data_IF_963504763676
#
_entry.id   IF_963504763676
#
_cell.length_a   1.000
_cell.length_b   1.000
_cell.length_c   1.000
_cell.angle_alpha   90.00
_cell.angle_beta   90.00
_cell.angle_gamma   90.00
#
_symmetry.space_group_name_H-M   'P 1'
#
loop_
_entity.id
_entity.type
_entity.pdbx_description
1 polymer ?
#
# COMPACT_ATOMS: atom_id res chain seq x y z
N UNK A 1 17.78 -24.32 34.73
CA UNK A 1 18.05 -24.72 33.73
C UNK A 1 16.34 -23.62 32.57
N UNK A 2 15.75 -23.37 33.78
CA UNK A 2 14.21 -22.90 33.30
C UNK A 2 14.17 -21.31 32.53
N UNK A 3 14.96 -20.51 33.41
CA UNK A 3 15.45 -19.02 33.10
C UNK A 3 15.50 -18.70 31.81
N UNK A 4 16.39 -19.56 30.89
CA UNK A 4 16.86 -18.81 29.67
C UNK A 4 15.73 -19.61 29.05
N UNK A 5 14.67 -19.78 29.18
CA UNK A 5 13.27 -20.37 27.90
C UNK A 5 12.73 -19.57 28.70
N UNK A 6 12.05 -19.27 29.45
CA UNK A 6 11.13 -17.88 29.65
C UNK A 6 11.65 -16.55 29.36
N UNK A 7 12.77 -15.82 29.08
CA UNK A 7 13.61 -15.15 28.27
C UNK A 7 13.34 -15.13 26.99
N UNK A 8 13.62 -16.59 26.78
CA UNK A 8 13.69 -16.41 24.60
C UNK A 8 12.18 -16.86 24.53
N UNK A 9 11.14 -17.01 25.45
CA UNK A 9 9.80 -16.97 25.11
C UNK A 9 9.06 -15.18 24.56
N UNK A 10 9.30 -14.32 26.20
CA UNK A 10 9.38 -13.07 25.55
C UNK A 10 9.66 -12.42 24.89
N UNK A 11 10.67 -12.92 24.51
CA UNK A 11 11.97 -11.67 22.92
C UNK A 11 11.08 -12.33 21.42
N UNK A 12 10.99 -13.27 21.43
CA UNK A 12 9.89 -13.89 20.68
C UNK A 12 8.35 -13.57 20.38
N UNK A 13 7.89 -13.35 21.20
CA UNK A 13 6.22 -12.78 21.61
C UNK A 13 6.66 -11.05 21.40
N UNK A 14 7.32 -10.65 21.99
CA UNK A 14 7.15 -8.83 21.95
C UNK A 14 7.52 -8.20 19.91
N UNK A 15 8.38 -9.50 19.58
CA UNK A 15 8.58 -9.01 18.24
C UNK A 15 7.89 -9.22 17.05
N UNK A 16 7.02 -10.37 17.92
CA UNK A 16 5.87 -10.64 16.93
C UNK A 16 4.81 -9.41 17.30
N UNK A 17 4.63 -8.82 18.03
CA UNK A 17 3.71 -7.87 18.70
C UNK A 17 4.46 -6.77 17.68
N UNK A 18 4.92 -6.43 17.63
CA UNK A 18 5.82 -4.71 17.04
C UNK A 18 5.28 -5.33 15.50
N UNK A 19 5.46 -6.74 14.44
CA UNK A 19 5.01 -6.60 13.04
C UNK A 19 3.61 -6.88 12.89
N UNK A 20 3.25 -7.01 13.87
CA UNK A 20 1.54 -7.08 14.00
C UNK A 20 0.79 -5.60 13.92
N UNK A 21 1.82 -4.81 14.91
CA UNK A 21 1.53 -3.21 14.82
C UNK A 21 1.88 -2.47 13.79
N UNK A 22 2.69 -2.93 12.89
CA UNK A 22 3.37 -2.63 11.86
C UNK A 22 2.28 -2.64 10.80
N UNK A 23 2.10 -4.05 10.84
CA UNK A 23 0.91 -4.56 9.63
C UNK A 23 -0.18 -3.85 9.95
N UNK A 24 -0.73 -4.03 10.99
CA UNK A 24 -2.25 -3.32 11.26
C UNK A 24 -2.23 -1.20 10.87
N UNK A 25 -0.97 -1.04 11.46
CA UNK A 25 -1.14 0.18 10.94
C UNK A 25 -0.96 1.06 9.30
N UNK A 26 -0.30 0.11 8.77
CA UNK A 26 0.07 0.21 7.04
C UNK A 26 -1.38 -0.42 6.66
N UNK A 27 -2.57 -1.48 6.97
CA UNK A 27 -3.92 -1.69 6.71
C UNK A 27 -4.49 -0.11 6.91
N UNK A 28 -4.44 -0.11 8.04
CA UNK A 28 -5.25 1.83 8.45
C UNK A 28 -4.53 2.59 7.71
N UNK A 29 -3.63 2.45 7.43
CA UNK A 29 -3.18 4.02 6.59
C UNK A 29 -3.68 3.32 4.96
N UNK A 30 -3.80 2.44 4.92
CA UNK A 30 -4.20 1.50 3.43
C UNK A 30 -5.65 1.76 2.95
N UNK A 31 -6.58 1.93 3.65
CA UNK A 31 -7.90 1.87 3.94
C UNK A 31 -8.39 3.34 3.79
N UNK A 32 -7.67 4.05 5.01
CA UNK A 32 -7.83 5.43 4.93
C UNK A 32 -7.39 6.21 3.70
N UNK A 33 -6.14 5.49 2.65
CA UNK A 33 -5.82 6.38 1.05
C UNK A 33 -6.96 5.50 0.50
N UNK A 34 -7.60 4.55 0.00
CA UNK A 34 -8.38 4.00 -0.34
C UNK A 34 -9.86 4.75 -0.10
N UNK A 35 -10.23 5.46 1.25
CA UNK A 35 -11.07 6.04 1.27
C UNK A 35 -11.07 7.65 1.08
N UNK A 36 -10.28 8.07 0.88
CA UNK A 36 -9.90 9.20 0.49
C UNK A 36 -9.70 9.13 -1.37
N UNK A 37 -9.33 8.18 -1.75
CA UNK A 37 -9.31 8.14 -3.43
C UNK A 37 -10.90 7.70 -3.70
N UNK A 38 -11.98 7.11 -3.26
CA UNK A 38 -13.42 6.45 -3.04
C UNK A 38 -13.77 8.05 -3.26
N UNK A 39 -14.06 8.69 -2.65
CA UNK A 39 -14.28 10.16 -1.76
C UNK A 39 -14.03 11.11 -3.56
N UNK A 40 -12.89 11.24 -3.63
CA UNK A 40 -12.16 12.02 -4.84
C UNK A 40 -12.40 11.42 -6.32
N UNK A 41 -13.10 10.06 -6.35
CA UNK A 41 -13.69 9.36 -7.76
C UNK A 41 -14.80 9.70 -7.94
N UNK A 42 -15.84 10.58 -6.93
CA UNK A 42 -17.10 10.63 -7.17
C UNK A 42 -17.66 12.08 -8.38
N UNK A 43 -16.70 12.62 -8.96
CA UNK A 43 -16.94 14.13 -9.54
C UNK A 43 -16.67 13.67 -11.58
N UNK A 44 -16.25 12.79 -12.01
CA UNK A 44 -15.54 12.82 -13.23
C UNK A 44 -15.80 11.18 -14.20
N UNK A 45 -16.52 11.24 -15.04
CA UNK A 45 -16.89 10.23 -16.31
C UNK A 45 -15.35 9.55 -16.65
N UNK A 46 -14.49 10.71 -16.99
CA UNK A 46 -13.32 10.07 -17.54
C UNK A 46 -12.59 9.47 -16.59
N UNK A 47 -12.60 9.64 -15.62
CA UNK A 47 -12.16 9.01 -14.46
C UNK A 47 -12.37 7.52 -13.96
N UNK A 48 -13.72 7.39 -14.31
CA UNK A 48 -14.17 6.21 -13.99
C UNK A 48 -13.57 5.08 -14.24
N UNK A 49 -13.34 4.90 -15.88
CA UNK A 49 -12.16 3.57 -16.35
C UNK A 49 -10.96 3.87 -15.77
N UNK A 50 -10.25 5.10 -15.11
CA UNK A 50 -9.09 5.03 -14.76
C UNK A 50 -8.55 4.34 -13.05
N UNK A 51 -10.00 4.28 -12.36
CA UNK A 51 -10.13 4.10 -11.49
C UNK A 51 -10.63 2.71 -11.14
N UNK A 52 -10.94 2.23 -11.89
CA UNK A 52 -11.26 0.26 -11.32
C UNK A 52 -10.16 -0.27 -11.27
N UNK A 53 -8.98 -0.16 -12.33
CA UNK A 53 -7.59 -0.37 -11.82
C UNK A 53 -7.51 -0.38 -10.19
N UNK A 54 -7.43 0.73 -9.56
CA UNK A 54 -6.81 0.98 -8.38
C UNK A 54 -7.51 0.47 -7.36
N UNK A 55 -8.94 0.11 -7.42
CA UNK A 55 -10.00 -0.38 -6.17
C UNK A 55 -9.12 -2.10 -6.53
N UNK A 56 -8.85 -2.55 -7.83
CA UNK A 56 -8.40 -3.81 -7.45
C UNK A 56 -6.82 -4.41 -6.73
N UNK A 57 -5.97 -3.00 -6.99
CA UNK A 57 -4.47 -2.88 -6.99
C UNK A 57 -4.64 -2.48 -5.09
N UNK A 58 -5.97 -1.81 -4.30
CA UNK A 58 -6.01 -1.36 -3.26
C UNK A 58 -6.22 -2.92 -2.42
N UNK A 59 -7.70 -3.80 -3.55
CA UNK A 59 -7.91 -5.44 -2.64
C UNK A 59 -7.15 -5.86 -2.69
N UNK A 60 -5.65 -6.06 -3.87
CA UNK A 60 -5.03 -6.91 -3.67
C UNK A 60 -3.80 -6.92 -2.77
N UNK A 61 -3.41 -5.56 -2.15
CA UNK A 61 -2.57 -5.21 -1.44
C UNK A 61 -3.08 -5.83 0.36
N UNK A 62 -4.40 -5.16 0.35
CA UNK A 62 -5.14 -6.03 1.74
C UNK A 62 -4.85 -6.72 1.79
N UNK A 63 -5.53 -8.18 0.59
CA UNK A 63 -5.52 -9.50 0.83
C UNK A 63 -4.02 -9.84 1.17
N UNK A 64 -3.10 -9.42 0.29
CA UNK A 64 -1.54 -9.78 1.32
C UNK A 64 -1.32 -9.34 2.60
N UNK A 65 -1.37 -7.90 3.27
CA UNK A 65 -1.51 -7.92 4.54
C UNK A 65 -2.31 -9.04 5.05
N UNK A 66 -3.83 -8.94 5.25
CA UNK A 66 -4.42 -9.77 6.10
C UNK A 66 -4.44 -11.09 5.82
N UNK A 67 -3.51 -12.11 5.02
CA UNK A 67 -3.49 -13.31 5.15
C UNK A 67 -1.92 -13.59 5.89
N UNK A 68 -0.97 -12.54 6.13
CA UNK A 68 -0.32 -12.48 7.21
C UNK A 68 -1.04 -12.84 8.48
N UNK A 69 -1.84 -11.91 9.32
CA UNK A 69 -2.48 -11.69 10.15
C UNK A 69 -3.08 -12.79 10.62
N UNK A 70 -3.39 -14.57 9.46
CA UNK A 70 -4.26 -15.25 9.54
C UNK A 70 -3.58 -16.36 9.44
N UNK A 71 -1.96 -16.54 9.17
CA UNK A 71 -1.10 -17.76 8.97
C UNK A 71 -0.16 -17.56 9.58
N UNK A 72 -0.47 -18.70 10.62
CA UNK A 72 0.41 -18.92 12.03
C UNK A 72 1.69 -19.83 11.49
N UNK A 73 1.64 -20.92 10.08
CA UNK A 73 2.77 -21.60 9.75
C UNK A 73 3.03 -21.08 8.93
N UNK A 74 4.68 -21.43 8.65
CA UNK A 74 5.72 -20.55 8.24
C UNK A 74 5.43 -20.65 6.38
N UNK A 75 4.63 -21.42 5.53
CA UNK A 75 4.03 -21.57 4.28
C UNK A 75 3.80 -20.36 3.71
N UNK A 76 2.96 -19.09 4.24
CA UNK A 76 2.17 -18.23 3.88
C UNK A 76 3.57 -17.00 3.57
N UNK A 77 4.13 -16.68 4.01
CA UNK A 77 5.13 -15.65 3.84
C UNK A 77 5.78 -15.18 2.20
N UNK A 78 5.94 -16.42 1.42
CA UNK A 78 6.31 -15.97 -0.10
C UNK A 78 4.81 -15.73 -0.90
N UNK A 79 3.62 -16.19 -0.39
CA UNK A 79 2.95 -15.60 -1.39
C UNK A 79 2.05 -13.82 -0.92
N UNK A 80 2.61 -14.37 0.46
CA UNK A 80 2.16 -12.60 1.10
C UNK A 80 3.05 -11.78 0.50
N UNK A 81 4.55 -11.76 0.43
CA UNK A 81 5.53 -10.80 -0.10
C UNK A 81 4.96 -11.05 -1.73
N UNK A 82 4.56 -11.83 -2.35
CA UNK A 82 4.29 -11.87 -3.76
C UNK A 82 3.06 -10.83 -3.95
N UNK A 83 1.64 -11.31 -3.03
CA UNK A 83 0.92 -10.17 -2.91
C UNK A 83 0.86 -8.48 -3.12
N UNK A 84 1.66 -8.87 -1.22
CA UNK A 84 2.04 -6.91 -0.98
C UNK A 84 3.08 -6.62 -2.33
N UNK A 85 3.65 -7.49 -2.60
CA UNK A 85 4.67 -6.81 -4.20
C UNK A 85 3.67 -6.48 -5.81
N UNK A 86 3.09 -7.02 -5.69
CA UNK A 86 2.43 -7.00 -6.77
C UNK A 86 1.11 -5.62 -6.73
N UNK A 87 0.74 -6.05 -5.26
CA UNK A 87 0.08 -4.90 -5.24
C UNK A 87 0.71 -3.35 -4.92
N UNK A 88 1.74 -3.11 -4.44
CA UNK A 88 2.90 -2.11 -4.80
C UNK A 88 2.97 -1.47 -5.97
N UNK A 89 3.48 -2.89 -6.98
CA UNK A 89 3.64 -2.65 -8.56
C UNK A 89 2.24 -1.92 -8.98
N UNK A 90 1.52 -2.42 -8.78
CA UNK A 90 0.18 -2.01 -9.23
C UNK A 90 -0.18 -0.73 -9.31
N UNK A 91 -0.21 -0.19 -7.85
CA UNK A 91 -0.13 1.62 -7.57
C UNK A 91 1.01 1.96 -8.17
N UNK A 92 1.70 1.66 -8.32
CA UNK A 92 3.02 2.44 -9.04
C UNK A 92 2.91 2.47 -10.25
N UNK A 93 2.61 1.53 -10.76
CA UNK A 93 1.79 1.29 -12.75
C UNK A 93 1.42 2.42 -12.55
N UNK A 94 0.14 2.19 -11.60
CA UNK A 94 -1.66 2.90 -11.84
C UNK A 94 -1.04 4.77 -11.73
N UNK A 95 -0.32 5.21 -11.03
CA UNK A 95 0.11 6.26 -10.48
C UNK A 95 1.23 6.98 -12.01
N UNK A 96 1.95 6.17 -12.37
CA UNK A 96 2.50 6.10 -13.23
C UNK A 96 1.61 6.54 -14.70
N UNK A 97 0.57 5.69 -14.69
CA UNK A 97 -0.12 5.60 -15.72
C UNK A 97 -1.11 7.03 -16.32
N UNK A 98 -1.62 7.66 -15.08
CA UNK A 98 -2.30 8.62 -14.82
C UNK A 98 -1.15 9.78 -14.87
N UNK A 99 -0.35 9.98 -14.79
CA UNK A 99 0.75 10.76 -14.39
C UNK A 99 1.02 10.97 -16.02
N UNK A 100 0.98 9.86 -16.66
CA UNK A 100 1.39 9.99 -18.05
C UNK A 100 0.41 10.72 -18.67
N UNK A 101 -0.83 10.03 -18.71
CA UNK A 101 -2.34 10.37 -19.60
C UNK A 101 -2.41 11.82 -19.45
N UNK A 102 -2.38 12.42 -18.21
CA UNK A 102 -1.88 13.63 -17.89
C UNK A 102 -0.76 14.72 -18.66
N UNK A 103 0.26 13.87 -18.55
CA UNK A 103 1.47 14.76 -19.26
C UNK A 103 1.21 14.31 -20.79
N UNK A 104 0.12 13.96 -21.61
CA UNK A 104 -0.11 13.83 -23.06
C UNK A 104 -1.42 14.11 -23.10
N UNK A 105 -2.64 15.11 -21.86
CA UNK A 105 -3.68 15.24 -22.79
C UNK A 105 -3.43 16.18 -23.46
N UNK A 106 -4.28 16.47 -24.98
CA UNK A 106 -4.54 17.34 -25.80
C UNK A 106 -4.64 18.52 -25.13
N UNK A 107 -4.50 19.49 -26.24
CA UNK A 107 -5.11 21.22 -25.97
C UNK A 107 -6.33 21.23 -25.59
N UNK A 108 -6.95 20.52 -25.89
CA UNK A 108 -8.49 20.30 -25.65
C UNK A 108 -8.98 19.76 -24.36
N UNK A 109 -8.48 19.03 -24.11
CA UNK A 109 -8.08 18.59 -22.04
C UNK A 109 -7.63 19.58 -21.29
N UNK A 110 -6.48 20.79 -21.62
CA UNK A 110 -5.83 21.50 -21.04
C UNK A 110 -7.20 22.83 -20.75
N UNK A 111 -7.72 22.91 -22.09
CA UNK A 111 -9.03 24.09 -22.01
C UNK A 111 -9.77 23.57 -21.51
N UNK A 112 -10.52 22.40 -21.18
CA UNK A 112 -11.58 22.00 -20.50
C UNK A 112 -11.30 21.94 -19.23
N UNK A 113 -9.58 21.48 -18.70
CA UNK A 113 -9.00 21.74 -17.24
C UNK A 113 -9.45 23.24 -17.00
N UNK A 114 -9.09 24.06 -17.52
CA UNK A 114 -8.86 25.43 -17.32
C UNK A 114 -10.58 26.09 -17.01
N UNK A 115 -11.79 25.26 -17.77
CA UNK A 115 -12.94 25.98 -18.19
C UNK A 115 -13.33 25.41 -16.64
N UNK A 116 -12.98 23.86 -16.56
CA UNK A 116 -13.56 23.01 -15.50
C UNK A 116 -12.46 24.02 -14.05
N UNK A 117 -11.78 24.73 -13.92
CA UNK A 117 -11.52 25.33 -12.84
C UNK A 117 -11.72 26.47 -12.62
N UNK A 118 -12.15 26.79 -13.79
CA UNK A 118 -13.29 28.55 -13.54
C UNK A 118 -14.34 28.11 -12.55
N UNK A 119 -14.79 26.82 -13.32
CA UNK A 119 -16.40 26.36 -12.05
C UNK A 119 -15.88 25.98 -10.73
N UNK A 120 -14.89 25.80 -10.62
CA UNK A 120 -14.18 25.66 -8.96
C UNK A 120 -13.78 24.29 -9.13
N UNK A 121 -13.79 23.61 -10.27
CA UNK A 121 -13.17 22.61 -10.00
C UNK A 121 -11.96 22.04 -10.71
N UNK A 122 -10.87 22.30 -9.29
CA UNK A 122 -9.78 21.94 -9.40
C UNK A 122 -8.78 20.94 -9.94
N UNK A 123 -8.82 20.09 -11.54
CA UNK A 123 -8.77 18.82 -11.98
C UNK A 123 -7.23 18.83 -11.73
N UNK A 124 -6.31 20.00 -12.03
CA UNK A 124 -5.22 19.82 -11.67
C UNK A 124 -4.59 18.96 -10.69
N UNK A 125 -5.25 19.61 -9.31
CA UNK A 125 -4.94 19.03 -8.11
C UNK A 125 -5.56 17.74 -7.68
N UNK A 126 -6.63 17.33 -8.20
CA UNK A 126 -7.30 15.89 -7.74
C UNK A 126 -6.32 15.03 -8.79
N UNK A 127 -5.27 15.17 -9.90
CA UNK A 127 -4.43 14.27 -10.41
C UNK A 127 -3.50 14.30 -9.64
N UNK A 128 -3.22 15.20 -8.87
CA UNK A 128 -1.67 15.36 -8.34
C UNK A 128 -1.81 14.14 -6.85
N UNK A 129 -3.42 14.69 -6.35
CA UNK A 129 -3.87 14.27 -5.30
C UNK A 129 -4.02 12.85 -5.33
N UNK A 130 -4.16 12.02 -6.50
CA UNK A 130 -4.53 10.35 -6.73
C UNK A 130 -3.22 10.01 -7.20
N UNK A 131 -2.09 10.66 -7.44
CA UNK A 131 -0.59 10.12 -8.13
C UNK A 131 -0.10 9.98 -6.97
N UNK A 132 -0.49 10.91 -6.18
CA UNK A 132 1.20 10.94 -4.75
C UNK A 132 0.15 10.33 -3.72
N UNK A 133 -1.26 9.84 -3.69
CA UNK A 133 -1.53 9.11 -3.15
C UNK A 133 -1.11 7.68 -3.22
N UNK A 134 -1.49 7.19 -4.53
CA UNK A 134 -1.23 5.79 -5.09
C UNK A 134 -0.01 5.68 -4.81
N UNK A 135 1.26 6.28 -4.89
CA UNK A 135 2.53 6.56 -4.93
C UNK A 135 2.74 6.22 -3.42
N UNK A 136 2.13 7.19 -2.34
CA UNK A 136 2.06 6.98 -1.33
C UNK A 136 1.89 5.70 -0.47
N UNK A 137 0.81 5.13 -1.23
CA UNK A 137 0.25 3.62 -0.55
C UNK A 137 1.47 2.54 -1.24
N UNK A 138 1.78 2.87 -2.55
CA UNK A 138 3.04 1.88 -3.11
C UNK A 138 4.17 1.75 -1.62
N UNK A 139 4.81 3.09 -1.92
CA UNK A 139 5.81 3.42 -0.63
C UNK A 139 5.27 1.91 0.20
N UNK A 140 4.51 2.71 1.03
CA UNK A 140 3.93 1.62 2.45
C UNK A 140 4.29 0.43 2.37
N UNK A 141 3.24 -0.10 1.32
CA UNK A 141 4.02 -1.10 1.02
C UNK A 141 5.36 -2.02 0.89
N UNK A 142 5.94 -1.00 0.44
CA UNK A 142 7.27 -1.30 0.30
C UNK A 142 8.01 -1.35 1.44
N UNK A 143 7.93 -0.30 2.26
CA UNK A 143 8.44 -0.12 3.64
C UNK A 143 8.02 -1.01 4.27
N UNK A 144 6.78 -1.87 4.04
CA UNK A 144 6.97 -3.14 5.54
C UNK A 144 7.11 -3.81 5.14
N UNK A 145 7.25 -4.50 3.45
CA UNK A 145 7.73 -5.72 2.42
C UNK A 145 9.22 -5.64 3.36
N UNK A 146 9.79 -4.25 3.25
CA UNK A 146 11.19 -4.48 3.31
C UNK A 146 11.63 -4.54 4.98
N UNK A 147 10.86 -3.92 5.92
CA UNK A 147 10.87 -3.91 7.39
C UNK A 147 10.30 -6.07 7.72
N UNK A 148 9.52 -6.02 7.26
CA UNK A 148 9.04 -7.63 7.27
C UNK A 148 10.20 -8.67 7.83
N UNK A 149 11.71 -8.68 6.86
CA UNK A 149 12.71 -9.67 7.38
C UNK A 149 13.41 -9.58 8.28
N UNK A 150 13.45 -8.15 8.70
CA UNK A 150 14.56 -7.42 9.90
C UNK A 150 13.64 -7.86 10.91
N UNK A 151 12.41 -8.01 11.22
CA UNK A 151 11.68 -8.09 12.18
C UNK A 151 11.73 -9.78 12.48
N UNK A 152 11.24 -10.50 11.55
CA UNK A 152 11.59 -12.07 11.46
C UNK A 152 12.86 -12.82 11.64
N UNK A 153 13.88 -12.05 11.20
CA UNK A 153 15.31 -12.67 11.01
C UNK A 153 15.72 -12.54 13.09
N UNK A 154 15.51 -12.36 13.52
CA UNK A 154 15.95 -12.14 15.10
C UNK A 154 15.99 -13.47 15.69
N UNK A 155 15.87 -14.49 15.81
CA UNK A 155 16.15 -15.75 16.42
C UNK A 155 17.29 -16.33 16.43
N UNK A 156 18.03 -15.94 15.58
CA UNK A 156 19.01 -17.24 15.01
C UNK A 156 20.57 -17.05 15.14
N UNK A 157 21.37 -15.81 15.42
CA UNK A 157 22.65 -15.44 15.57
C UNK A 157 23.39 -15.77 16.47
N UNK A 158 22.53 -16.47 17.59
CA UNK A 158 23.15 -16.46 19.00
C UNK A 158 23.18 -18.29 19.38
N UNK A 159 23.33 -19.15 18.22
CA UNK A 159 23.42 -20.79 18.72
C UNK A 159 24.12 -21.24 18.07
N UNK A 160 25.45 -20.09 17.81
CA UNK A 160 26.56 -20.93 16.74
C UNK A 160 27.66 -20.20 17.63
N UNK A 161 28.12 -20.49 19.04
CA UNK A 161 29.36 -20.44 19.66
C UNK A 161 29.25 -21.62 20.56
#
# INVERSE_FOLDING_TARGET
MNVSNSILSEDVGETRIYLLLLRLSTLMILVSLLTIHIRSMRMFRWEQSVSGGLIIAYCIAELGLTLCAGTSHCSGYALQAYLCGLGAALLAVNAAVIWQLWKRSNQITLVVAELLDAIGVPLKRQVIVKVTLSATAAAGLLVDLVLAPYFTKHPRSLTSL
#
